data_IF_036721635611
#
_entry.id   IF_036721635611
#
_cell.length_a   1.000
_cell.length_b   1.000
_cell.length_c   1.000
_cell.angle_alpha   90.00
_cell.angle_beta   90.00
_cell.angle_gamma   90.00
#
_symmetry.space_group_name_H-M   'P 1'
#
loop_
_entity.id
_entity.type
_entity.pdbx_description
1 polymer ?
#
# COMPACT_ATOMS: atom_id res chain seq x y z
N UNK A 1 -11.61 0.35 6.59
CA UNK A 1 -11.80 1.41 5.98
C UNK A 1 -11.47 0.73 4.44
N UNK A 2 -12.27 1.64 3.56
CA UNK A 2 -12.49 0.88 2.29
C UNK A 2 -11.15 1.19 1.29
N UNK A 3 -11.24 -0.39 0.62
CA UNK A 3 -10.03 0.02 -0.47
C UNK A 3 -10.80 0.77 -1.63
N UNK A 4 -9.43 1.58 -1.89
CA UNK A 4 -9.39 2.15 -3.39
C UNK A 4 -8.07 2.29 -4.17
N UNK A 5 -8.60 1.91 -5.24
CA UNK A 5 -7.38 1.70 -6.37
C UNK A 5 -6.42 2.74 -6.28
N UNK A 6 -5.09 2.13 -5.93
CA UNK A 6 -3.77 2.87 -6.03
C UNK A 6 -3.48 3.34 -7.33
N UNK A 7 -3.24 4.79 -7.24
CA UNK A 7 -2.71 5.14 -8.92
C UNK A 7 -1.37 4.44 -9.07
N UNK A 8 -1.21 4.22 -10.10
CA UNK A 8 0.09 3.58 -10.97
C UNK A 8 0.86 4.26 -11.97
N UNK A 9 -0.05 5.06 -12.81
CA UNK A 9 0.38 5.60 -13.81
C UNK A 9 0.45 7.47 -13.60
N UNK A 10 1.14 7.79 -12.87
CA UNK A 10 2.25 9.47 -12.53
C UNK A 10 2.83 9.05 -13.13
N UNK A 11 2.71 10.61 -13.88
CA UNK A 11 3.62 11.35 -14.90
C UNK A 11 4.11 12.64 -14.55
N UNK A 12 5.27 12.49 -14.71
CA UNK A 12 5.98 13.59 -14.63
C UNK A 12 7.02 14.27 -15.65
N UNK A 13 7.23 15.44 -16.07
CA UNK A 13 8.15 15.93 -16.95
C UNK A 13 8.44 17.23 -16.48
N UNK A 14 9.51 18.09 -16.91
CA UNK A 14 10.07 19.11 -16.69
C UNK A 14 10.32 19.49 -18.24
N UNK A 15 9.73 20.70 -18.26
CA UNK A 15 9.48 21.28 -19.75
C UNK A 15 11.36 21.93 -19.88
N UNK A 16 11.61 22.57 -21.51
CA UNK A 16 12.74 23.70 -21.26
C UNK A 16 12.94 24.51 -20.77
N UNK A 17 12.39 25.26 -19.81
CA UNK A 17 12.47 26.13 -19.10
C UNK A 17 12.60 26.24 -17.53
N UNK A 18 12.33 24.68 -16.93
CA UNK A 18 12.43 24.25 -15.66
C UNK A 18 10.77 23.97 -15.30
N UNK A 19 9.88 24.15 -15.74
CA UNK A 19 8.36 23.83 -15.05
C UNK A 19 7.84 22.30 -15.15
N UNK A 20 7.12 22.12 -14.15
CA UNK A 20 7.32 20.66 -13.51
C UNK A 20 5.63 20.43 -14.40
N UNK A 21 5.47 19.74 -15.50
CA UNK A 21 4.67 19.53 -16.19
C UNK A 21 3.88 18.18 -15.54
N UNK A 22 3.26 18.11 -15.14
CA UNK A 22 2.69 16.67 -14.84
C UNK A 22 1.46 16.41 -13.24
N UNK A 23 1.86 15.07 -13.20
CA UNK A 23 0.53 14.56 -11.58
C UNK A 23 1.39 15.51 -10.44
N UNK A 24 0.77 16.38 -9.74
CA UNK A 24 1.03 16.59 -8.52
C UNK A 24 0.68 15.91 -7.08
N UNK A 25 1.24 15.48 -6.32
CA UNK A 25 0.92 14.64 -5.06
C UNK A 25 -0.12 16.04 -4.68
N UNK A 26 -0.88 15.45 -3.56
CA UNK A 26 -1.98 16.04 -3.29
C UNK A 26 -2.68 15.08 -2.00
N UNK A 27 -3.35 16.03 -1.20
CA UNK A 27 -4.24 15.18 -0.01
C UNK A 27 -4.62 14.06 -0.01
N UNK A 28 -5.51 14.08 -1.30
CA UNK A 28 -6.28 13.39 -1.82
C UNK A 28 -5.76 11.92 -1.84
N UNK A 29 -4.90 11.89 -2.99
CA UNK A 29 -3.70 10.79 -2.71
C UNK A 29 -3.24 10.04 -1.48
N UNK A 30 -2.27 11.50 -0.91
CA UNK A 30 -1.97 10.65 0.49
C UNK A 30 -3.05 10.18 1.42
N UNK A 31 -4.62 10.57 1.55
CA UNK A 31 -5.07 10.35 2.36
C UNK A 31 -5.58 8.73 1.44
N UNK A 32 -5.92 8.26 0.53
CA UNK A 32 -5.64 7.06 -0.79
C UNK A 32 -4.58 6.05 0.58
N UNK A 33 -3.24 6.49 0.01
CA UNK A 33 -2.42 5.55 0.31
C UNK A 33 -2.89 5.03 1.55
N UNK A 34 -2.63 5.93 2.51
CA UNK A 34 -2.54 5.55 4.52
C UNK A 34 -3.50 5.03 4.34
N UNK A 35 -4.90 5.23 3.95
CA UNK A 35 -6.43 4.21 3.89
C UNK A 35 -5.76 2.82 3.71
N UNK A 36 -5.35 2.54 2.05
CA UNK A 36 -4.85 1.55 1.70
C UNK A 36 -3.91 0.80 2.32
N UNK A 37 -3.01 1.13 3.00
CA UNK A 37 -1.92 0.89 3.61
C UNK A 37 -2.97 -0.01 5.18
N UNK A 38 -3.83 0.82 5.51
CA UNK A 38 -4.54 0.49 7.09
C UNK A 38 -5.00 -0.62 6.53
N UNK A 39 -5.95 -0.86 5.26
CA UNK A 39 -6.75 -2.03 4.80
C UNK A 39 -6.03 -2.97 4.24
N UNK A 40 -4.80 -2.84 3.81
CA UNK A 40 -4.20 -4.30 3.64
C UNK A 40 -3.38 -4.81 5.03
N UNK A 41 -3.13 -3.67 5.60
CA UNK A 41 -2.80 -4.37 7.26
C UNK A 41 -4.22 -4.95 8.03
N UNK A 42 -5.57 -4.53 7.76
CA UNK A 42 -7.00 -5.17 8.30
C UNK A 42 -7.22 -6.97 7.35
N UNK A 43 -6.72 -6.62 6.30
CA UNK A 43 -6.48 -8.17 5.19
C UNK A 43 -5.89 -8.90 5.75
N UNK A 44 -4.15 -8.20 5.85
CA UNK A 44 -3.07 -9.40 6.14
C UNK A 44 -3.49 -9.86 7.50
N UNK A 45 -4.14 -9.09 8.54
CA UNK A 45 -4.18 -9.75 9.77
C UNK A 45 -5.20 -11.09 9.80
N UNK A 46 -6.32 -10.49 9.46
CA UNK A 46 -7.40 -11.60 8.76
C UNK A 46 -6.74 -13.42 8.74
N UNK A 47 -5.53 -13.13 7.87
CA UNK A 47 -4.87 -14.03 7.39
C UNK A 47 -3.61 -14.94 8.44
N UNK A 48 -2.53 -13.84 8.56
CA UNK A 48 -1.34 -13.76 8.94
C UNK A 48 -1.55 -13.62 10.60
N UNK A 49 -0.60 -13.77 11.28
CA UNK A 49 -0.13 -13.77 12.41
C UNK A 49 -0.33 -12.06 12.69
N UNK A 50 -0.98 -11.44 13.89
CA UNK A 50 -1.20 -10.44 14.21
C UNK A 50 0.11 -9.69 14.12
N UNK A 51 -0.29 -8.26 13.57
CA UNK A 51 0.89 -7.09 13.54
C UNK A 51 0.49 -5.82 13.23
N UNK A 52 1.09 -4.89 14.17
CA UNK A 52 0.72 -3.66 14.03
C UNK A 52 1.60 -2.54 12.72
N UNK A 53 0.78 -1.47 12.39
CA UNK A 53 1.55 -0.22 11.54
C UNK A 53 1.45 1.01 12.14
N UNK A 54 2.21 1.90 11.85
CA UNK A 54 2.17 3.34 12.98
C UNK A 54 0.88 3.82 12.23
N UNK A 55 0.18 4.41 12.90
CA UNK A 55 -0.70 5.40 12.32
C UNK A 55 -0.30 7.01 12.15
N UNK A 56 -0.93 7.32 10.98
CA UNK A 56 -0.90 8.52 9.66
C UNK A 56 -1.52 10.40 11.07
N UNK A 57 -2.02 9.76 11.79
CA UNK A 57 -2.90 10.36 12.06
C UNK A 57 -4.24 10.80 11.48
N UNK A 58 -4.70 12.08 11.33
CA UNK A 58 -6.00 12.20 10.83
C UNK A 58 -5.54 12.31 9.28
N UNK A 59 -6.97 12.85 8.62
CA UNK A 59 -6.98 12.99 7.38
C UNK A 59 -6.67 14.07 6.48
N UNK A 60 -5.49 14.30 5.75
CA UNK A 60 -5.13 15.65 5.53
C UNK A 60 -6.04 16.37 4.87
N UNK A 61 -5.94 17.81 4.81
CA UNK A 61 -6.92 19.08 3.99
C UNK A 61 -5.96 19.36 3.19
N UNK A 62 -6.56 19.77 2.11
CA UNK A 62 -5.59 21.40 1.38
C UNK A 62 -4.62 22.25 1.84
N UNK A 63 -4.86 22.39 2.62
CA UNK A 63 -4.33 23.11 3.67
C UNK A 63 -3.15 22.72 3.91
N UNK A 64 -2.82 21.78 4.59
CA UNK A 64 -1.89 20.54 5.32
C UNK A 64 -0.50 20.46 4.97
N UNK A 65 0.55 20.66 5.23
CA UNK A 65 1.96 20.22 4.84
C UNK A 65 1.82 18.74 5.04
N UNK A 66 2.86 18.45 3.76
CA UNK A 66 3.23 16.90 4.49
C UNK A 66 4.77 17.18 4.68
N UNK A 67 5.01 16.66 6.32
CA UNK A 67 6.16 16.35 6.53
C UNK A 67 6.85 15.25 6.11
N UNK A 68 7.95 15.33 5.79
CA UNK A 68 9.14 13.71 5.27
C UNK A 68 9.20 12.75 6.37
N UNK A 69 8.85 12.48 7.30
CA UNK A 69 8.64 11.80 8.41
C UNK A 69 6.99 11.05 8.00
N UNK A 70 6.19 11.57 7.99
CA UNK A 70 5.07 11.38 7.62
C UNK A 70 5.32 9.80 6.15
N UNK A 71 6.08 11.01 5.33
CA UNK A 71 5.99 10.18 3.84
C UNK A 71 6.77 8.77 4.12
N UNK A 72 7.98 9.01 5.18
CA UNK A 72 8.60 7.49 5.51
C UNK A 72 8.02 6.65 6.58
N UNK A 73 6.99 7.16 6.74
CA UNK A 73 6.15 6.40 7.46
C UNK A 73 5.16 5.74 6.59
N UNK A 74 4.93 6.16 5.66
CA UNK A 74 4.25 5.31 4.15
C UNK A 74 4.72 4.21 4.08
N UNK A 75 6.66 4.63 4.30
CA UNK A 75 7.22 3.72 3.42
C UNK A 75 7.38 2.15 4.08
N UNK A 76 7.57 2.86 5.52
CA UNK A 76 7.82 1.85 6.93
C UNK A 76 6.47 0.86 6.86
N UNK A 77 5.13 1.78 7.17
CA UNK A 77 4.09 0.86 6.99
C UNK A 77 3.96 -0.27 5.76
N UNK A 78 4.67 0.09 4.59
CA UNK A 78 4.04 -1.01 3.48
C UNK A 78 5.09 -1.91 4.03
N UNK A 79 6.56 -1.43 4.35
CA UNK A 79 7.73 -2.63 4.15
C UNK A 79 7.29 -3.38 5.82
N UNK A 80 6.55 -3.25 6.75
CA UNK A 80 5.76 -3.30 7.78
C UNK A 80 5.30 -4.87 7.00
N UNK A 81 3.80 -4.47 6.54
CA UNK A 81 2.61 -5.18 5.69
C UNK A 81 3.73 -6.17 4.78
N UNK A 82 4.51 -5.61 4.23
CA UNK A 82 5.26 -6.79 3.24
C UNK A 82 5.82 -8.26 3.94
N UNK A 83 6.97 -7.35 4.99
CA UNK A 83 7.94 -8.29 5.55
C UNK A 83 7.24 -9.52 6.42
N UNK A 84 5.54 -8.71 7.17
CA UNK A 84 5.00 -9.85 7.79
C UNK A 84 3.80 -11.02 7.39
N UNK A 85 3.75 -11.14 5.69
CA UNK A 85 2.58 -11.33 5.06
C UNK A 85 4.11 -11.98 3.65
N UNK A 86 3.91 -11.64 2.48
CA UNK A 86 4.38 -12.18 1.32
C UNK A 86 5.93 -12.09 0.81
N UNK A 87 6.71 -11.35 1.84
CA UNK A 87 8.43 -10.76 1.82
C UNK A 87 8.64 -10.71 0.44
N UNK A 88 7.90 -9.89 -0.38
CA UNK A 88 8.24 -9.13 -1.73
C UNK A 88 9.22 -8.69 -1.78
N UNK A 89 9.91 -9.03 -2.72
CA UNK A 89 10.52 -7.72 -3.43
C UNK A 89 10.68 -6.22 -4.28
N UNK A 90 9.67 -5.01 -3.31
CA UNK A 90 9.20 -3.95 -4.40
C UNK A 90 10.51 -2.21 -4.42
N UNK A 91 11.79 -3.58 -4.82
CA UNK A 91 12.51 -1.66 -4.92
C UNK A 91 13.37 -1.37 -3.45
N UNK A 92 14.14 -0.42 -3.12
CA UNK A 92 14.52 0.54 -2.27
C UNK A 92 13.51 1.52 -2.23
N UNK A 93 13.44 1.57 -0.75
CA UNK A 93 12.36 2.89 -0.60
C UNK A 93 13.05 3.90 -0.23
N UNK A 94 12.48 4.93 -0.75
CA UNK A 94 13.88 6.47 -0.40
C UNK A 94 13.60 6.75 1.15
N UNK A 95 14.36 7.43 1.32
CA UNK A 95 14.01 8.42 2.56
C UNK A 95 14.18 10.00 2.29
N UNK A 96 13.03 10.55 3.12
CA UNK A 96 13.44 11.95 2.72
C UNK A 96 13.71 12.31 4.10
N UNK A 97 14.30 13.49 3.80
CA UNK A 97 14.59 14.55 4.84
C UNK A 97 14.12 15.85 4.99
N UNK A 98 13.93 17.09 6.01
CA UNK A 98 13.67 17.83 5.91
C UNK A 98 14.13 18.77 4.97
N UNK A 99 13.17 19.61 4.21
CA UNK A 99 14.09 20.49 3.20
C UNK A 99 14.93 19.73 2.11
N UNK A 100 14.30 18.58 1.85
CA UNK A 100 15.31 17.73 0.81
C UNK A 100 14.01 17.73 -0.39
N UNK A 101 14.61 17.03 -1.65
CA UNK A 101 13.68 17.02 -2.24
C UNK A 101 12.45 16.28 -1.69
N UNK A 102 11.50 16.43 -2.83
CA UNK A 102 9.94 15.61 -2.40
C UNK A 102 9.63 14.51 -3.56
N UNK A 103 9.30 13.20 -3.14
CA UNK A 103 9.01 12.37 -3.82
C UNK A 103 9.18 12.62 -5.37
N UNK A 104 9.43 11.45 -6.80
CA UNK A 104 9.14 12.11 -7.85
C UNK A 104 8.33 10.49 -8.17
N UNK A 105 7.52 10.87 -9.16
CA UNK A 105 6.34 10.23 -10.03
C UNK A 105 6.94 8.72 -9.83
N UNK A 106 7.97 8.48 -10.23
CA UNK A 106 8.50 7.02 -10.14
C UNK A 106 8.67 6.45 -8.66
N UNK A 107 8.75 7.13 -7.60
CA UNK A 107 8.65 6.66 -6.46
C UNK A 107 6.90 6.18 -6.06
N UNK A 108 6.32 7.28 -6.62
CA UNK A 108 4.90 7.00 -6.02
C UNK A 108 4.40 5.94 -7.22
N UNK A 109 5.08 5.74 -8.33
CA UNK A 109 4.45 4.49 -9.10
C UNK A 109 5.19 3.24 -8.53
N UNK A 110 6.08 3.21 -8.15
CA UNK A 110 6.61 1.70 -6.95
C UNK A 110 5.76 1.80 -5.67
N UNK A 111 5.73 2.67 -4.75
CA UNK A 111 4.18 2.64 -3.98
C UNK A 111 3.67 2.48 -3.85
N UNK A 112 2.59 2.94 -4.88
CA UNK A 112 1.45 2.85 -4.95
C UNK A 112 1.15 1.41 -6.24
N UNK A 113 2.13 1.29 -6.68
CA UNK A 113 1.95 -0.34 -7.53
C UNK A 113 2.83 -1.38 -6.56
N UNK A 114 3.41 -1.12 -5.37
CA UNK A 114 3.66 -2.38 -4.59
C UNK A 114 2.79 -2.50 -3.53
N UNK A 115 1.68 -1.53 -3.00
CA UNK A 115 0.18 -1.37 -2.36
C UNK A 115 -0.68 -2.59 -3.55
N UNK A 116 -0.78 -2.58 -4.65
CA UNK A 116 -1.55 -3.19 -5.48
C UNK A 116 -1.45 -4.28 -5.44
N UNK A 117 -0.28 -4.23 -6.02
CA UNK A 117 0.25 -5.81 -5.94
C UNK A 117 0.32 -6.78 -4.51
N UNK A 118 0.53 -6.60 -3.64
CA UNK A 118 0.08 -6.82 -2.34
C UNK A 118 -1.46 -6.95 -1.78
N UNK A 119 -2.01 -6.29 -2.50
CA UNK A 119 -3.62 -6.27 -2.28
C UNK A 119 -4.15 -7.51 -3.05
N UNK A 120 -3.81 -7.01 -4.75
CA UNK A 120 -4.45 -8.53 -5.36
C UNK A 120 -3.77 -10.10 -4.72
N UNK A 121 -2.88 -9.85 -4.61
CA UNK A 121 -2.33 -11.51 -3.78
C UNK A 121 -2.82 -11.83 -2.57
N UNK A 122 -2.95 -10.59 -1.82
CA UNK A 122 -3.74 -11.05 -0.57
C UNK A 122 -5.31 -11.22 -0.61
N UNK A 123 -5.64 -10.62 -1.12
CA UNK A 123 -7.17 -10.96 -1.87
C UNK A 123 -7.63 -12.07 -2.37
N UNK A 124 -6.47 -12.80 -3.75
CA UNK A 124 -6.54 -13.91 -3.99
C UNK A 124 -6.24 -15.00 -3.13
N UNK A 125 -5.61 -14.79 -1.80
CA UNK A 125 -4.99 -15.53 -0.88
C UNK A 125 -6.41 -15.70 0.58
N UNK A 126 -7.07 -14.61 0.50
CA UNK A 126 -8.67 -14.39 1.13
C UNK A 126 -9.11 -15.05 0.99
N UNK A 127 -9.75 -15.26 -0.90
CA UNK A 127 -10.65 -15.64 -1.28
C UNK A 127 -10.28 -17.46 -2.11
N UNK A 128 -8.81 -17.57 -1.97
CA UNK A 128 -8.65 -19.04 -2.47
C UNK A 128 -9.02 -19.65 -0.38
N UNK A 129 -8.56 -19.41 0.47
CA UNK A 129 -8.49 -19.96 1.70
C UNK A 129 -9.68 -20.45 2.07
N UNK A 130 -10.97 -19.43 1.50
CA UNK A 130 -12.34 -20.12 1.59
C UNK A 130 -12.85 -20.97 0.61
N UNK A 131 -12.23 -21.33 0.10
CA UNK A 131 -12.78 -22.41 -0.31
C UNK A 131 -12.25 -23.89 -0.56
N UNK A 132 -11.51 -24.12 0.58
CA UNK A 132 -11.04 -25.36 0.90
C UNK A 132 -11.90 -26.12 1.91
N UNK A 133 -13.49 -26.07 1.85
CA UNK A 133 -14.57 -27.28 2.18
C UNK A 133 -13.82 -27.97 1.66
N UNK A 134 -12.87 -29.35 2.09
CA UNK A 134 -13.14 -30.54 1.88
C UNK A 134 -14.16 -31.45 2.73
N UNK A 135 -15.49 -31.45 1.48
CA UNK A 135 -16.08 -32.67 2.09
C UNK A 135 -15.71 -34.05 1.91
N UNK A 136 -14.62 -34.62 2.88
CA UNK A 136 -14.76 -35.81 2.67
C UNK A 136 -15.99 -36.63 2.79
N UNK A 137 -16.39 -37.12 1.53
CA UNK A 137 -17.83 -38.24 1.53
C UNK A 137 -17.06 -39.02 1.84
N UNK A 138 -17.58 -39.44 3.34
CA UNK A 138 -18.19 -40.57 4.06
C UNK A 138 -18.80 -41.34 2.90
N UNK A 139 -18.16 -42.05 2.27
CA UNK A 139 -18.77 -43.03 1.62
C UNK A 139 -19.23 -43.99 2.80
N UNK A 140 -19.88 -44.34 3.18
CA UNK A 140 -20.88 -45.79 4.34
C UNK A 140 -20.37 -46.96 3.84
N UNK A 141 -19.06 -47.54 4.46
CA UNK A 141 -18.61 -48.87 3.97
C UNK A 141 -19.88 -49.85 4.96
N UNK A 142 -20.95 -49.98 4.58
CA UNK A 142 -22.10 -51.04 5.00
C UNK A 142 -20.47 -52.45 4.11
N UNK A 143 -20.41 -53.45 5.69
CA UNK A 143 -20.26 -55.04 5.25
C UNK A 143 -20.42 -55.27 6.65
#
# INVERSE_FOLDING_TARGET
MAWQTPKTNWHGATDSIGNYIGDRFNAVDFNRIKNNLTYLRELAVSIYTEFSIAPLGTDRTPADYFYADEINQLEENLKIVNSNTLKRSYGTAPTYVANGNVMDFKELNRLEGAILDLYDRLTNESEGRRMFMWNFGMKGGDL
#
